data_IF_284663744294
#
_entry.id   IF_284663744294
#
_cell.length_a   1.000
_cell.length_b   1.000
_cell.length_c   1.000
_cell.angle_alpha   90.00
_cell.angle_beta   90.00
_cell.angle_gamma   90.00
#
_symmetry.space_group_name_H-M   'P 1'
#
loop_
_entity.id
_entity.type
_entity.pdbx_description
1 polymer ?
#
# COMPACT_ATOMS: atom_id res chain seq x y z
N UNK A 1 37.84 7.50 -25.59
CA UNK A 1 38.11 6.01 -25.08
C UNK A 1 37.23 5.21 -25.64
N UNK A 2 36.80 4.24 -26.50
CA UNK A 2 36.17 3.42 -27.16
C UNK A 2 35.01 2.96 -26.02
N UNK A 3 35.78 2.57 -24.62
CA UNK A 3 34.96 1.72 -23.54
C UNK A 3 34.14 2.89 -22.81
N UNK A 4 34.40 4.24 -22.81
CA UNK A 4 33.10 4.87 -22.28
C UNK A 4 31.82 5.54 -23.28
N UNK A 5 32.13 5.35 -25.09
CA UNK A 5 31.51 5.13 -25.64
C UNK A 5 30.49 4.08 -25.69
N UNK A 6 30.90 2.59 -25.41
CA UNK A 6 30.21 1.30 -25.53
C UNK A 6 29.18 1.32 -24.36
N UNK A 7 29.86 1.69 -22.85
CA UNK A 7 29.01 2.13 -21.82
C UNK A 7 27.86 2.95 -21.46
N UNK A 8 28.38 4.41 -22.40
CA UNK A 8 27.23 5.46 -22.41
C UNK A 8 25.97 4.41 -23.38
N UNK A 9 26.00 3.98 -24.04
CA UNK A 9 25.28 3.44 -25.89
C UNK A 9 24.36 2.08 -24.91
N UNK A 10 25.25 1.28 -23.90
CA UNK A 10 24.38 0.24 -22.98
C UNK A 10 23.56 0.72 -22.50
N UNK A 11 23.99 1.80 -21.41
CA UNK A 11 23.13 2.62 -20.50
C UNK A 11 21.55 3.45 -21.22
N UNK A 12 22.15 3.87 -22.83
CA UNK A 12 20.62 4.36 -23.44
C UNK A 12 20.26 3.05 -24.05
N UNK A 13 21.00 2.14 -24.27
CA UNK A 13 19.97 1.00 -24.52
C UNK A 13 18.91 0.16 -23.52
N UNK A 14 19.57 0.16 -22.43
CA UNK A 14 18.91 0.01 -20.88
C UNK A 14 17.88 0.80 -20.78
N UNK A 15 18.04 2.37 -20.81
CA UNK A 15 17.20 3.28 -20.47
C UNK A 15 16.14 2.67 -21.31
N UNK A 16 15.94 2.60 -22.26
CA UNK A 16 14.95 2.93 -23.62
C UNK A 16 14.02 1.38 -23.71
N UNK A 17 14.96 0.33 -23.21
CA UNK A 17 14.38 -1.27 -23.13
C UNK A 17 13.28 -0.97 -22.04
N UNK A 18 14.17 -0.04 -20.75
CA UNK A 18 13.09 0.26 -19.44
C UNK A 18 12.07 0.67 -19.84
N UNK A 19 12.02 1.72 -20.39
CA UNK A 19 10.36 2.75 -21.32
C UNK A 19 9.95 1.91 -22.14
N UNK A 20 10.21 1.22 -22.77
CA UNK A 20 9.49 0.09 -24.04
C UNK A 20 9.00 -0.58 -22.66
N UNK A 21 9.47 -1.77 -21.79
CA UNK A 21 8.90 -2.44 -20.62
C UNK A 21 7.64 -1.82 -20.19
N UNK A 22 8.65 -0.55 -19.87
CA UNK A 22 7.20 -0.01 -18.60
C UNK A 22 5.79 0.61 -19.39
N UNK A 23 5.79 1.11 -20.62
CA UNK A 23 5.10 1.12 -21.17
C UNK A 23 3.94 -0.58 -21.40
N UNK A 24 4.76 -1.33 -21.94
CA UNK A 24 3.89 -2.54 -21.87
C UNK A 24 2.74 -3.06 -21.03
N UNK A 25 3.95 -2.80 -19.26
CA UNK A 25 3.30 -2.70 -17.93
C UNK A 25 1.84 -1.77 -17.72
N UNK A 26 2.25 -0.91 -18.54
CA UNK A 26 1.24 0.18 -17.79
C UNK A 26 -0.21 -0.41 -18.88
N UNK A 27 -0.01 -0.80 -20.16
CA UNK A 27 -0.90 -1.04 -21.41
C UNK A 27 -1.60 -2.10 -20.46
N UNK A 28 -1.13 -3.30 -20.34
CA UNK A 28 -1.48 -4.80 -19.85
C UNK A 28 -2.00 -4.09 -18.30
N UNK A 29 -1.64 -3.86 -17.58
CA UNK A 29 -2.18 -3.42 -15.74
C UNK A 29 -3.42 -2.59 -16.03
N UNK A 30 -3.82 -1.81 -17.27
CA UNK A 30 -5.05 -0.86 -17.52
C UNK A 30 -5.98 -2.10 -18.37
N UNK A 31 -5.42 -3.01 -18.87
CA UNK A 31 -6.52 -3.43 -19.63
C UNK A 31 -7.45 -4.49 -18.32
N UNK A 32 -6.38 -5.18 -17.60
CA UNK A 32 -7.16 -5.65 -16.61
C UNK A 32 -7.56 -5.00 -15.71
N UNK A 33 -7.49 -3.71 -14.95
CA UNK A 33 -7.57 -3.13 -14.03
C UNK A 33 -9.53 -2.85 -14.75
N UNK A 34 -9.70 -2.08 -16.33
CA UNK A 34 -10.79 -1.97 -17.00
C UNK A 34 -11.37 -2.94 -17.13
N UNK A 35 -11.00 -4.51 -17.58
CA UNK A 35 -12.33 -5.83 -17.75
C UNK A 35 -12.54 -6.06 -15.79
N UNK A 36 -12.07 -5.92 -15.10
CA UNK A 36 -12.54 -6.06 -13.16
C UNK A 36 -13.22 -5.20 -12.84
N UNK A 37 -13.65 -3.90 -13.69
CA UNK A 37 -13.88 -2.84 -12.77
C UNK A 37 -15.48 -2.29 -13.69
N UNK A 38 -15.45 -3.30 -14.95
CA UNK A 38 -17.34 -3.23 -15.38
C UNK A 38 -18.10 -1.87 -15.88
N UNK A 39 -16.42 -1.31 -15.82
CA UNK A 39 -16.77 0.29 -16.35
C UNK A 39 -16.24 0.37 -17.33
N UNK A 40 -16.72 1.88 -18.20
CA UNK A 40 -15.27 2.17 -19.35
C UNK A 40 -14.18 3.12 -18.55
N UNK A 41 -14.10 2.63 -17.40
CA UNK A 41 -12.80 3.66 -16.73
C UNK A 41 -12.35 2.34 -15.64
N UNK A 42 -11.15 2.04 -14.95
CA UNK A 42 -10.61 1.57 -14.14
C UNK A 42 -11.85 2.43 -12.65
N UNK A 43 -12.15 1.38 -11.99
CA UNK A 43 -12.83 1.99 -10.37
C UNK A 43 -12.30 1.02 -9.65
N UNK A 44 -12.83 1.34 -8.19
CA UNK A 44 -12.16 0.45 -6.78
C UNK A 44 -13.89 0.46 -6.75
N UNK A 45 -14.44 -1.18 -6.76
CA UNK A 45 -15.83 -1.42 -6.76
C UNK A 45 -16.18 -1.10 -5.36
N UNK A 46 -15.92 -1.11 -4.74
CA UNK A 46 -16.36 -0.88 -3.11
C UNK A 46 -16.42 0.79 -2.34
N UNK A 47 -15.59 1.41 -3.10
CA UNK A 47 -15.74 3.16 -2.63
C UNK A 47 -15.56 3.90 -3.95
N UNK A 48 -15.36 3.76 -5.23
CA UNK A 48 -15.47 4.24 -6.86
C UNK A 48 -14.18 5.21 -6.85
N UNK A 49 -13.17 5.09 -6.12
CA UNK A 49 -11.74 5.38 -6.34
C UNK A 49 -11.66 5.00 -7.56
N UNK A 50 -10.86 6.59 -8.60
CA UNK A 50 -10.81 6.10 -9.70
C UNK A 50 -9.51 6.06 -10.40
N UNK A 51 -8.32 6.74 -9.50
CA UNK A 51 -7.46 6.97 -9.74
C UNK A 51 -6.41 5.87 -10.00
N UNK A 52 -5.93 5.62 -10.56
CA UNK A 52 -5.38 4.40 -10.76
C UNK A 52 -4.07 3.56 -10.70
N UNK A 53 -3.24 4.45 -9.81
CA UNK A 53 -2.13 5.06 -8.96
C UNK A 53 -2.55 4.42 -7.83
N UNK A 54 -3.90 3.87 -7.16
CA UNK A 54 -4.58 3.25 -5.77
C UNK A 54 -5.24 2.32 -6.09
N UNK A 55 -5.43 1.71 -7.37
CA UNK A 55 -6.44 0.77 -7.84
C UNK A 55 -5.22 -0.62 -7.31
N UNK A 56 -5.82 -1.69 -7.59
CA UNK A 56 -5.00 -2.91 -6.85
C UNK A 56 -6.47 -3.94 -7.63
N UNK A 57 -5.64 -5.36 -7.56
CA UNK A 57 -6.27 -6.15 -8.18
C UNK A 57 -6.09 -7.36 -6.92
N UNK A 58 -7.55 -7.42 -6.43
CA UNK A 58 -7.39 -8.46 -5.05
C UNK A 58 -8.15 -9.75 -5.77
N UNK A 59 -7.87 -10.91 -4.53
CA UNK A 59 -8.31 -11.75 -4.83
C UNK A 59 -10.19 -12.19 -4.20
N UNK A 60 -10.80 -12.29 -4.74
CA UNK A 60 -12.39 -12.41 -4.36
C UNK A 60 -12.26 -13.35 -3.14
N UNK A 61 -11.92 -15.04 -3.81
CA UNK A 61 -11.94 -15.88 -2.47
C UNK A 61 -10.23 -15.97 -1.96
N UNK A 62 -9.43 -14.75 -2.01
CA UNK A 62 -8.23 -15.59 -1.72
C UNK A 62 -7.18 -15.88 -3.07
N UNK A 63 -5.75 -16.53 -2.56
CA UNK A 63 -5.46 -16.71 -3.39
C UNK A 63 -5.56 -18.74 -3.18
N UNK A 64 -6.28 -18.78 -4.77
CA UNK A 64 -6.32 -20.29 -4.93
C UNK A 64 -5.46 -20.86 -5.90
N UNK A 65 -4.88 -20.56 -6.62
CA UNK A 65 -4.17 -20.46 -7.92
C UNK A 65 -2.66 -20.37 -7.47
N UNK A 66 -1.36 -20.88 -8.59
CA UNK A 66 -0.20 -19.78 -8.36
C UNK A 66 -0.39 -18.90 -9.07
N UNK A 67 -0.95 -17.67 -8.99
CA UNK A 67 -0.98 -16.62 -9.94
C UNK A 67 0.39 -16.08 -10.42
N UNK A 68 1.34 -15.61 -9.29
CA UNK A 68 2.45 -14.99 -8.76
C UNK A 68 1.94 -13.84 -7.73
N UNK A 69 0.87 -13.90 -7.30
CA UNK A 69 0.07 -13.20 -5.95
C UNK A 69 0.08 -11.38 -6.01
N UNK A 70 0.62 -10.99 -6.84
CA UNK A 70 0.57 -9.42 -7.32
C UNK A 70 1.53 -9.03 -8.25
N UNK A 71 1.40 -7.63 -8.46
CA UNK A 71 2.47 -7.05 -9.00
C UNK A 71 2.58 -7.37 -11.05
N UNK A 72 3.00 -7.30 -11.29
CA UNK A 72 3.47 -7.12 -12.74
C UNK A 72 3.36 -8.93 -13.67
N UNK A 73 3.17 -9.80 -12.34
CA UNK A 73 3.15 -11.30 -12.85
C UNK A 73 1.39 -11.76 -12.40
N UNK A 74 0.95 -11.49 -11.38
CA UNK A 74 -0.52 -11.89 -11.73
C UNK A 74 -1.10 -10.92 -13.21
N UNK A 75 -0.63 -9.66 -13.66
CA UNK A 75 -1.10 -8.94 -14.29
C UNK A 75 -1.07 -10.18 -15.46
N UNK A 76 0.10 -9.98 -15.88
CA UNK A 76 0.80 -11.82 -16.85
C UNK A 76 -0.16 -12.87 -16.70
N UNK A 77 -0.65 -13.82 -15.51
CA UNK A 77 -0.95 -14.73 -15.16
C UNK A 77 -2.50 -14.41 -15.89
N UNK A 78 -2.96 -13.01 -15.73
CA UNK A 78 -4.51 -12.92 -15.62
C UNK A 78 -4.65 -12.98 -17.30
N UNK A 79 -4.02 -12.60 -18.23
CA UNK A 79 -4.10 -12.55 -19.38
C UNK A 79 -3.90 -13.43 -19.94
N UNK A 80 -2.87 -14.11 -19.62
CA UNK A 80 -2.49 -15.61 -20.25
C UNK A 80 -3.52 -16.71 -19.47
N UNK A 81 -4.74 -16.51 -18.76
CA UNK A 81 -5.64 -17.79 -18.60
C UNK A 81 -7.26 -16.85 -19.15
N UNK A 82 -7.21 -15.89 -19.98
CA UNK A 82 -8.19 -15.60 -20.07
C UNK A 82 -9.08 -14.90 -19.18
N UNK A 83 -8.82 -13.57 -18.33
CA UNK A 83 -9.42 -13.03 -17.41
C UNK A 83 -10.58 -14.13 -16.47
N UNK A 84 -9.89 -14.95 -15.62
CA UNK A 84 -10.76 -15.83 -14.16
C UNK A 84 -10.96 -14.83 -13.85
N UNK A 85 -12.59 -15.48 -12.96
CA UNK A 85 -13.46 -14.69 -11.96
C UNK A 85 -13.38 -14.59 -10.75
N UNK A 86 -11.93 -14.73 -10.48
CA UNK A 86 -11.45 -14.36 -8.57
C UNK A 86 -11.20 -13.56 -8.96
N UNK A 87 -11.01 -12.21 -9.20
CA UNK A 87 -10.36 -11.11 -9.34
C UNK A 87 -11.09 -10.27 -8.64
N UNK A 88 -11.23 -8.81 -8.49
CA UNK A 88 -11.53 -7.56 -8.19
C UNK A 88 -11.09 -6.33 -8.48
N UNK A 89 -11.03 -5.68 -8.76
CA UNK A 89 -10.77 -4.16 -8.38
C UNK A 89 -10.80 -3.37 -6.90
N UNK A 90 -9.84 -3.23 -6.24
CA UNK A 90 -10.17 -2.63 -4.69
C UNK A 90 -9.17 -1.62 -4.84
N UNK A 91 -9.58 0.05 -4.09
CA UNK A 91 -8.11 0.74 -3.61
C UNK A 91 -7.55 0.44 -2.84
N UNK A 92 -6.60 0.58 -2.69
CA UNK A 92 -5.33 0.02 -1.67
C UNK A 92 -5.96 0.41 0.13
N UNK A 93 -7.15 1.48 0.47
CA UNK A 93 -7.54 0.97 1.58
C UNK A 93 -8.76 0.21 1.24
N UNK A 94 -9.36 0.05 0.82
CA UNK A 94 -10.40 -0.75 0.45
C UNK A 94 -9.94 -2.38 0.87
N UNK A 95 -8.49 -2.33 -0.14
CA UNK A 95 -8.16 -3.73 -0.01
C UNK A 95 -7.59 -4.24 1.21
N UNK A 96 -7.18 -2.89 2.06
CA UNK A 96 -6.39 -3.03 3.66
C UNK A 96 -7.66 -3.90 4.81
N UNK A 97 -8.69 -2.91 3.99
CA UNK A 97 -9.87 -2.93 5.19
C UNK A 97 -10.61 -4.41 4.96
N UNK A 98 -10.77 -5.04 3.79
CA UNK A 98 -11.32 -6.32 3.42
C UNK A 98 -10.07 -7.30 4.59
N UNK A 99 -8.50 -6.98 3.82
CA UNK A 99 -7.71 -7.87 4.75
C UNK A 99 -7.98 -8.08 5.98
N UNK A 100 -8.28 -6.63 6.71
CA UNK A 100 -8.55 -6.56 8.21
C UNK A 100 -9.47 -7.28 9.12
N UNK A 101 -10.80 -6.84 8.15
CA UNK A 101 -12.45 -7.72 8.56
C UNK A 101 -11.99 -9.36 8.60
N UNK A 102 -11.51 -10.11 7.36
CA UNK A 102 -10.99 -11.31 7.13
C UNK A 102 -9.55 -11.40 8.56
N UNK A 103 -9.07 -10.64 8.76
CA UNK A 103 -8.43 -10.93 9.91
C UNK A 103 -9.14 -10.72 11.48
N UNK A 104 -9.98 -10.27 11.47
CA UNK A 104 -10.80 -10.01 12.64
C UNK A 104 -11.86 -11.88 13.03
N UNK A 105 -12.21 -12.45 11.78
CA UNK A 105 -13.16 -13.65 12.11
C UNK A 105 -12.05 -14.46 12.30
N UNK A 106 -10.97 -14.35 12.49
CA UNK A 106 -9.67 -15.62 12.64
C UNK A 106 -9.01 -15.57 14.25
N UNK A 107 -9.32 -14.34 15.22
CA UNK A 107 -8.80 -14.14 16.11
C UNK A 107 -8.92 -15.06 17.47
N UNK A 108 -8.28 -15.06 18.18
CA UNK A 108 -8.42 -16.23 19.46
C UNK A 108 -9.37 -14.91 20.28
N UNK A 109 -10.28 -15.80 20.67
CA UNK A 109 -11.30 -15.03 21.71
C UNK A 109 -11.33 -15.16 23.67
N UNK A 110 -9.57 -16.03 23.41
CA UNK A 110 -9.28 -16.41 24.95
C UNK A 110 -9.31 -14.55 25.32
N UNK A 111 -9.64 -14.75 26.88
CA UNK A 111 -9.53 -13.33 27.74
C UNK A 111 -7.93 -12.54 27.28
N UNK A 112 -6.99 -13.44 28.04
CA UNK A 112 -5.31 -12.83 27.25
C UNK A 112 -5.13 -12.07 25.71
N UNK A 113 -5.69 -12.84 24.83
CA UNK A 113 -5.51 -12.37 23.39
C UNK A 113 -6.67 -11.27 23.40
N UNK A 114 -7.66 -11.48 23.97
CA UNK A 114 -8.41 -9.97 23.74
C UNK A 114 -7.91 -8.54 24.59
N UNK A 115 -7.40 -9.13 25.95
CA UNK A 115 -6.62 -7.80 26.43
C UNK A 115 -5.28 -7.27 25.65
N UNK A 116 -4.40 -8.69 25.51
CA UNK A 116 -3.56 -7.75 24.65
C UNK A 116 -3.92 -6.74 23.32
N UNK A 117 -4.80 -7.77 22.67
CA UNK A 117 -5.41 -6.55 21.42
C UNK A 117 -5.83 -5.47 21.78
N UNK A 118 -6.80 -5.12 22.44
CA UNK A 118 -7.31 -4.03 23.66
C UNK A 118 -5.94 -2.66 24.01
N UNK A 119 -5.27 -3.65 24.42
CA UNK A 119 -4.08 -2.46 24.96
C UNK A 119 -3.37 -2.33 23.35
N UNK A 120 -3.23 -3.19 22.61
CA UNK A 120 -2.32 -2.41 21.59
C UNK A 120 -3.28 -1.83 20.80
N UNK A 121 -4.42 -2.02 20.92
CA UNK A 121 -5.49 -1.11 19.59
C UNK A 121 -5.30 0.95 20.75
N UNK A 122 -5.29 0.81 22.21
CA UNK A 122 -5.59 2.24 23.02
C UNK A 122 -3.78 2.57 22.59
N UNK A 123 -3.10 1.99 22.80
CA UNK A 123 -1.52 2.15 22.22
C UNK A 123 -1.62 2.99 21.14
N UNK A 124 -1.84 1.72 20.20
CA UNK A 124 -2.07 2.95 18.53
C UNK A 124 -2.97 3.98 18.57
N UNK A 125 -4.24 3.97 18.94
CA UNK A 125 -5.10 5.19 19.58
C UNK A 125 -4.25 6.52 19.65
N UNK A 126 -3.45 6.39 20.95
CA UNK A 126 -2.50 7.30 21.77
C UNK A 126 -1.43 7.80 21.01
N UNK A 127 -1.06 6.87 19.92
CA UNK A 127 0.43 7.57 19.03
C UNK A 127 -0.06 7.93 18.00
N UNK A 128 -1.19 7.58 17.53
CA UNK A 128 -1.75 8.47 16.12
C UNK A 128 -2.97 9.28 16.27
N UNK A 129 -3.79 9.58 17.34
CA UNK A 129 -3.66 11.09 18.60
C UNK A 129 -3.01 11.55 18.12
N UNK A 130 -1.79 11.60 18.52
CA UNK A 130 -0.70 12.60 18.96
C UNK A 130 -0.20 12.92 17.91
N UNK A 131 0.64 12.67 16.87
CA UNK A 131 0.67 12.77 15.48
C UNK A 131 -0.66 13.49 14.42
N UNK A 132 -1.37 13.28 15.24
CA UNK A 132 -3.09 13.66 14.44
C UNK A 132 -2.81 14.87 14.76
N UNK A 133 -2.74 15.28 15.52
CA UNK A 133 -3.36 16.42 17.29
C UNK A 133 -4.77 16.35 17.41
N UNK A 134 -5.45 15.39 17.90
CA UNK A 134 -6.47 15.15 17.86
C UNK A 134 -7.42 13.47 17.74
N UNK A 135 -7.84 13.56 16.41
CA UNK A 135 -9.03 11.96 16.44
C UNK A 135 -7.50 11.34 15.21
N UNK A 136 -7.43 10.74 15.01
CA UNK A 136 -6.34 9.73 14.67
C UNK A 136 -7.27 9.90 13.12
N UNK A 137 -6.10 10.46 12.36
CA UNK A 137 -6.43 11.00 10.77
C UNK A 137 -5.17 10.92 9.53
N UNK A 138 -5.75 10.84 8.59
CA UNK A 138 -4.66 10.89 7.47
C UNK A 138 -4.18 12.26 7.28
N UNK A 139 -3.39 12.75 7.47
CA UNK A 139 -2.24 14.28 7.43
C UNK A 139 -2.59 14.29 5.97
N UNK A 140 -2.59 13.19 4.76
CA UNK A 140 -2.80 13.70 3.45
C UNK A 140 -3.94 14.01 3.04
N UNK A 141 -5.32 13.32 3.09
CA UNK A 141 -6.47 13.01 3.16
C UNK A 141 -7.60 13.24 3.75
N UNK A 142 -7.03 12.96 5.11
CA UNK A 142 -8.20 13.11 6.37
C UNK A 142 -8.95 11.87 6.56
N UNK A 143 -9.00 10.82 5.89
CA UNK A 143 -9.67 9.69 6.15
C UNK A 143 -9.14 9.15 7.68
N UNK A 144 -9.92 9.21 8.53
CA UNK A 144 -9.78 8.60 9.73
C UNK A 144 -10.20 7.11 10.26
N UNK A 145 -10.40 6.79 9.42
CA UNK A 145 -10.62 4.79 9.74
C UNK A 145 -9.39 4.00 10.11
N UNK A 146 -8.82 3.97 11.28
CA UNK A 146 -7.93 3.59 12.28
C UNK A 146 -7.35 2.38 11.42
N UNK A 147 -8.18 1.50 11.31
CA UNK A 147 -7.84 0.68 10.53
C UNK A 147 -6.99 0.31 9.51
N UNK A 148 -7.03 1.38 8.84
CA UNK A 148 -6.21 1.32 7.36
C UNK A 148 -5.49 3.32 7.84
N UNK A 149 -5.18 3.41 8.75
CA UNK A 149 -3.91 4.04 9.18
C UNK A 149 -3.09 3.68 9.36
N UNK A 150 -1.67 4.30 9.10
CA UNK A 150 -0.27 3.17 9.37
C UNK A 150 0.64 4.68 10.14
N UNK A 151 1.64 4.91 10.42
CA UNK A 151 2.55 5.23 10.80
C UNK A 151 3.62 5.34 9.82
N UNK A 152 3.70 6.62 9.48
CA UNK A 152 4.69 6.93 8.26
C UNK A 152 6.12 7.48 9.12
N UNK A 153 6.98 7.34 8.50
CA UNK A 153 8.06 7.93 8.43
C UNK A 153 8.95 9.28 7.28
N UNK A 154 8.35 10.08 7.83
CA UNK A 154 8.43 11.54 7.17
C UNK A 154 9.44 11.57 6.36
N UNK A 155 10.99 11.52 6.85
CA UNK A 155 12.46 11.07 6.31
C UNK A 155 12.71 9.72 5.62
N UNK A 156 11.48 8.82 5.25
CA UNK A 156 12.26 7.41 5.20
C UNK A 156 12.66 7.15 6.28
N UNK A 157 13.02 5.77 6.34
CA UNK A 157 13.57 4.83 7.37
C UNK A 157 15.29 4.42 7.21
N UNK A 158 15.90 5.64 6.17
CA UNK A 158 17.47 5.50 6.56
C UNK A 158 18.02 5.52 7.65
N UNK A 159 17.58 6.82 8.08
CA UNK A 159 18.17 7.32 9.33
C UNK A 159 17.40 7.14 10.50
N UNK A 160 16.08 5.95 10.75
CA UNK A 160 15.67 5.96 11.95
C UNK A 160 16.07 5.61 13.09
N UNK A 161 16.02 6.33 14.29
CA UNK A 161 16.59 6.01 15.47
C UNK A 161 15.99 4.84 16.05
N UNK A 162 15.07 4.50 15.89
CA UNK A 162 14.82 2.76 16.39
C UNK A 162 15.44 1.94 15.43
N UNK A 163 15.16 0.57 15.66
CA UNK A 163 15.89 -0.56 15.22
C UNK A 163 15.49 -0.97 13.99
N UNK A 164 16.28 -1.39 12.81
CA UNK A 164 15.72 -1.97 11.45
C UNK A 164 14.86 -2.94 12.09
N UNK A 165 13.61 -2.81 10.77
CA UNK A 165 12.55 -4.22 10.71
C UNK A 165 11.54 -3.76 11.70
N UNK A 166 11.56 -2.99 13.27
CA UNK A 166 10.17 -2.66 13.82
C UNK A 166 9.34 -2.10 13.13
N UNK A 167 7.86 -2.65 13.52
CA UNK A 167 6.45 -2.26 13.23
C UNK A 167 5.73 -2.38 13.71
N UNK A 168 4.58 -2.03 13.46
CA UNK A 168 3.06 -2.35 14.24
C UNK A 168 3.58 -1.52 16.11
N UNK A 169 2.97 -3.00 16.48
CA UNK A 169 3.06 -2.31 17.99
C UNK A 169 4.23 -2.34 18.68
N UNK A 170 5.81 -2.90 18.37
CA UNK A 170 6.67 -2.72 18.70
C UNK A 170 7.25 -1.11 18.37
N UNK A 171 7.32 -0.62 17.26
CA UNK A 171 6.83 0.81 16.92
C UNK A 171 6.47 1.61 17.64
N UNK A 172 5.13 1.48 17.51
CA UNK A 172 4.54 2.28 18.76
C UNK A 172 5.01 2.79 20.10
N UNK A 173 5.40 1.46 20.93
CA UNK A 173 6.12 1.24 22.17
C UNK A 173 7.08 2.15 22.00
N UNK A 174 7.94 1.52 21.02
CA UNK A 174 9.50 2.83 20.78
C UNK A 174 8.79 4.07 20.58
N UNK A 175 7.86 4.64 19.99
CA UNK A 175 7.72 5.93 19.68
C UNK A 175 7.18 6.49 20.60
N UNK A 176 6.11 5.50 21.77
CA UNK A 176 5.86 6.65 23.20
C UNK A 176 6.98 7.02 24.28
N UNK A 177 7.95 5.68 24.50
CA UNK A 177 9.22 5.59 25.18
C UNK A 177 10.05 6.93 24.64
N UNK A 178 10.28 7.41 23.68
CA UNK A 178 10.82 8.11 22.98
C UNK A 178 10.37 9.53 23.05
N UNK A 179 9.81 9.90 23.50
CA UNK A 179 8.81 11.11 23.62
C UNK A 179 8.18 11.46 22.41
N UNK A 180 7.75 10.52 21.21
CA UNK A 180 6.77 10.93 20.47
C UNK A 180 7.80 12.21 19.61
N UNK A 181 8.73 11.48 19.00
CA UNK A 181 9.94 12.35 18.12
C UNK A 181 9.26 12.50 16.55
N UNK A 182 9.38 14.01 16.37
CA UNK A 182 8.77 14.61 15.02
C UNK A 182 8.87 13.79 13.97
N UNK A 183 10.03 13.14 13.74
CA UNK A 183 10.51 12.07 12.51
C UNK A 183 9.01 11.12 11.83
N UNK A 184 7.64 11.50 12.57
CA UNK A 184 6.15 10.41 11.87
C UNK A 184 5.06 11.58 11.70
N UNK A 185 4.74 10.78 10.77
CA UNK A 185 3.28 11.34 10.55
C UNK A 185 2.27 9.94 10.55
N UNK A 186 0.71 10.34 10.74
CA UNK A 186 -0.33 9.21 10.40
C UNK A 186 -0.36 9.68 9.24
N UNK A 187 -0.79 8.51 8.02
CA UNK A 187 -0.78 8.42 6.56
C UNK A 187 -2.19 7.26 6.23
N UNK A 188 -3.23 7.13 5.59
CA UNK A 188 -3.84 5.93 5.35
C UNK A 188 -3.02 5.02 4.42
N UNK A 189 -3.05 4.34 4.20
CA UNK A 189 -2.60 2.89 3.53
C UNK A 189 -2.38 3.40 2.14
N UNK A 190 -2.86 4.11 1.45
CA UNK A 190 -3.19 4.23 0.04
C UNK A 190 -2.50 5.53 0.37
N UNK A 191 -2.40 6.63 0.73
CA UNK A 191 -1.87 7.63 0.50
C UNK A 191 0.08 7.26 1.53
N UNK A 192 0.17 6.31 2.08
CA UNK A 192 1.43 6.14 2.30
C UNK A 192 2.39 5.06 1.44
N UNK A 193 1.57 4.17 0.51
CA UNK A 193 1.73 3.52 -0.51
C UNK A 193 1.94 4.46 -1.74
N UNK A 194 1.38 5.62 -2.07
CA UNK A 194 1.75 6.80 -3.27
C UNK A 194 3.42 7.22 -2.67
N UNK A 195 3.37 7.85 -1.40
CA UNK A 195 4.86 8.40 -0.64
C UNK A 195 5.76 7.84 -1.52
N UNK A 196 5.96 6.22 -1.00
CA UNK A 196 6.88 5.78 -1.11
C UNK A 196 7.06 5.27 -2.55
N UNK A 197 6.58 5.40 -3.93
CA UNK A 197 6.58 5.21 -4.87
C UNK A 197 7.29 6.71 -5.82
N UNK A 198 6.25 7.87 -5.16
CA UNK A 198 6.85 9.13 -5.89
C UNK A 198 7.45 10.35 -5.15
N UNK A 199 7.76 9.88 -3.91
CA UNK A 199 8.26 10.75 -2.87
C UNK A 199 6.90 11.76 -2.04
N UNK A 200 5.97 11.94 -3.03
CA UNK A 200 4.61 12.82 -2.85
C UNK A 200 3.50 11.60 -2.80
N UNK A 201 2.44 12.08 -2.24
CA UNK A 201 1.06 11.46 -2.52
C UNK A 201 0.71 12.88 -3.80
N UNK A 202 -0.27 11.83 -4.74
CA UNK A 202 -0.84 12.52 -6.27
C UNK A 202 -1.71 13.77 -5.13
N UNK A 203 -2.67 13.64 -4.01
CA UNK A 203 -3.31 14.30 -3.28
C UNK A 203 -2.44 16.03 -2.76
N UNK A 204 -0.87 16.10 -3.12
CA UNK A 204 -0.07 16.86 -2.81
C UNK A 204 0.81 17.55 -4.23
N UNK A 205 0.41 16.93 -5.17
CA UNK A 205 0.90 17.50 -6.64
C UNK A 205 -0.17 17.67 -7.64
N UNK A 206 -1.64 17.84 -7.02
CA UNK A 206 -2.35 18.55 -7.62
C UNK A 206 -2.69 20.05 -7.61
#
# INVERSE_FOLDING_TARGET
>A
DNREYYLERQLQYNKDNYKKNYKIRFADRMFVLLHYSLEPYPICVKCGEKEMGFLEIDHIKGVIENDGRGGPALVKYIINNNFPENYQVLCTNCNWLKHRENQKLTLSMTKENIRCRTKNLKLKEEVFSHYSKGLPECNCCGIDTLDILSLDHIYGRKNAKHKKGIGGHELYTWVRQNKFPSDFQVLCMMCNSAKKDKQDCIHKIK
#
